data_IF_734595577554
#
_entry.id   IF_734595577554
#
_cell.length_a   1.000
_cell.length_b   1.000
_cell.length_c   1.000
_cell.angle_alpha   90.00
_cell.angle_beta   90.00
_cell.angle_gamma   90.00
#
_symmetry.space_group_name_H-M   'P 1'
#
loop_
_entity.id
_entity.type
_entity.pdbx_description
1 polymer ?
#
# COMPACT_ATOMS: atom_id res chain seq x y z
N UNK A 1 8.41 0.85 -7.77
CA UNK A 1 7.80 1.16 -9.70
C UNK A 1 6.71 0.23 -9.58
N UNK A 2 5.60 1.29 -9.80
CA UNK A 2 4.22 0.89 -9.74
C UNK A 2 4.19 0.88 -11.58
N UNK A 3 3.17 -0.28 -12.26
CA UNK A 3 3.06 0.00 -13.63
C UNK A 3 1.47 0.04 -13.73
N UNK A 4 1.29 1.37 -14.06
CA UNK A 4 -0.71 1.51 -14.53
C UNK A 4 -0.35 0.50 -15.45
N UNK A 5 -1.32 -0.93 -15.52
CA UNK A 5 -2.08 -1.76 -16.51
C UNK A 5 -3.15 -2.26 -16.29
N UNK A 6 -3.83 -2.12 -17.18
CA UNK A 6 -5.15 -2.77 -17.83
C UNK A 6 -4.93 -4.39 -18.05
N UNK A 7 -4.93 -4.77 -16.96
CA UNK A 7 -4.15 -6.31 -17.32
C UNK A 7 -5.31 -7.41 -17.12
N UNK A 8 -5.96 -6.81 -16.64
CA UNK A 8 -7.51 -7.75 -15.96
C UNK A 8 -7.95 -8.19 -15.00
N UNK A 9 -6.74 -7.81 -13.91
CA UNK A 9 -6.61 -8.46 -12.52
C UNK A 9 -7.51 -7.39 -11.85
N UNK A 10 -8.51 -7.67 -10.71
CA UNK A 10 -9.33 -7.26 -10.16
C UNK A 10 -8.63 -7.75 -8.60
N UNK A 11 -8.35 -6.82 -7.81
CA UNK A 11 -8.05 -7.27 -6.48
C UNK A 11 -9.18 -7.44 -5.53
N UNK A 12 -9.44 -7.96 -4.53
CA UNK A 12 -10.63 -8.04 -3.66
C UNK A 12 -10.28 -7.20 -2.46
N UNK A 13 -10.37 -6.01 -2.16
CA UNK A 13 -9.60 -5.31 -1.35
C UNK A 13 -11.05 -5.78 0.10
N UNK A 14 -12.41 -5.73 -0.31
CA UNK A 14 -13.52 -6.10 0.84
C UNK A 14 -12.66 -7.70 1.92
N UNK A 15 -12.66 -8.21 0.58
CA UNK A 15 -11.26 -9.33 1.50
C UNK A 15 -10.48 -9.68 2.24
N UNK A 16 -9.48 -8.22 2.20
CA UNK A 16 -8.43 -8.28 2.38
C UNK A 16 -7.43 -8.38 4.23
N UNK A 17 -7.04 -9.03 4.36
CA UNK A 17 -6.66 -9.43 5.69
C UNK A 17 -5.15 -9.46 5.98
N UNK A 18 -5.25 -8.70 6.80
CA UNK A 18 -3.62 -8.57 7.37
C UNK A 18 -3.49 -9.35 8.88
N UNK A 19 -2.23 -10.38 8.79
CA UNK A 19 -1.91 -10.93 10.05
C UNK A 19 -0.32 -10.62 10.52
N UNK A 20 0.25 -10.28 11.64
CA UNK A 20 1.62 -10.19 12.57
C UNK A 20 1.86 -11.95 11.97
N UNK A 21 3.10 -11.69 11.20
CA UNK A 21 4.09 -12.74 11.42
C UNK A 21 5.19 -11.97 12.48
N UNK A 22 4.57 -13.63 13.86
CA UNK A 22 5.40 -13.14 14.92
C UNK A 22 6.90 -12.75 15.37
N UNK A 23 7.18 -12.01 16.06
CA UNK A 23 7.96 -10.72 16.00
C UNK A 23 9.47 -11.67 16.61
N UNK A 24 9.56 -12.71 17.24
CA UNK A 24 10.55 -13.58 17.91
C UNK A 24 11.46 -14.24 16.92
N UNK A 25 11.11 -14.46 15.60
CA UNK A 25 11.91 -14.90 14.86
C UNK A 25 12.46 -13.76 14.01
N UNK A 26 14.03 -13.98 13.05
CA UNK A 26 14.35 -13.14 12.54
C UNK A 26 13.55 -12.61 11.09
N UNK A 27 12.31 -12.75 11.22
CA UNK A 27 11.38 -12.43 9.97
C UNK A 27 10.06 -12.09 10.54
N UNK A 28 9.97 -11.37 11.58
CA UNK A 28 8.83 -10.17 11.74
C UNK A 28 8.19 -9.58 10.60
N UNK A 29 6.89 -8.89 10.54
CA UNK A 29 6.45 -8.72 9.30
C UNK A 29 4.83 -9.11 9.89
N UNK A 30 4.31 -8.44 8.04
CA UNK A 30 2.71 -8.44 8.17
C UNK A 30 2.35 -9.13 6.98
N UNK A 31 1.62 -10.49 7.24
CA UNK A 31 1.17 -11.17 6.11
C UNK A 31 -0.46 -10.51 5.91
N UNK A 32 -0.25 -10.19 4.16
CA UNK A 32 -1.52 -9.83 3.65
C UNK A 32 -2.24 -11.10 3.05
N UNK A 33 -3.47 -11.32 3.34
CA UNK A 33 -4.31 -12.28 2.43
C UNK A 33 -5.57 -11.46 1.71
N UNK A 34 -5.36 -11.89 -0.28
CA UNK A 34 -6.63 -11.63 -0.63
C UNK A 34 -7.15 -12.44 -1.60
N UNK A 35 -7.84 -11.96 -2.74
CA UNK A 35 -7.98 -12.78 -3.62
C UNK A 35 -8.04 -11.46 -4.55
N UNK A 36 -7.23 -12.24 -6.33
CA UNK A 36 -7.22 -11.34 -7.10
C UNK A 36 -8.82 -12.01 -8.52
N UNK A 37 -9.06 -11.31 -9.38
CA UNK A 37 -9.78 -12.44 -10.06
C UNK A 37 -9.43 -11.47 -11.32
N UNK A 38 -9.05 -12.87 -11.82
CA UNK A 38 -9.43 -12.92 -14.04
C UNK A 38 -10.24 -12.94 -14.34
N UNK A 39 -11.04 -12.52 -14.77
CA UNK A 39 -12.36 -12.61 -15.30
C UNK A 39 -13.27 -13.30 -14.26
N UNK A 40 -13.59 -14.89 -14.56
CA UNK A 40 -14.36 -15.53 -13.09
C UNK A 40 -13.30 -16.81 -12.39
N UNK A 41 -12.24 -16.64 -12.67
CA UNK A 41 -10.79 -17.64 -11.80
C UNK A 41 -10.52 -16.45 -10.64
N UNK A 42 -10.77 -16.86 -9.95
CA UNK A 42 -10.61 -16.53 -8.26
C UNK A 42 -8.99 -17.53 -7.92
N UNK A 43 -8.10 -16.29 -7.85
CA UNK A 43 -6.54 -16.39 -7.59
C UNK A 43 -6.13 -16.08 -5.69
N UNK A 44 -6.17 -16.76 -5.51
CA UNK A 44 -5.74 -16.61 -3.66
C UNK A 44 -4.54 -15.86 -3.84
N UNK A 45 -4.33 -14.61 -2.73
CA UNK A 45 -3.38 -14.02 -2.77
C UNK A 45 -2.63 -13.82 -1.78
N UNK A 46 -1.12 -14.13 -1.73
CA UNK A 46 -0.38 -13.96 -0.13
C UNK A 46 1.07 -13.18 0.03
N UNK A 47 0.81 -11.88 0.29
CA UNK A 47 1.97 -11.06 0.43
C UNK A 47 2.70 -10.71 1.41
N UNK A 48 3.58 -11.26 1.67
CA UNK A 48 4.39 -11.09 3.13
C UNK A 48 5.69 -9.62 3.20
N UNK A 49 5.19 -8.82 3.85
CA UNK A 49 5.95 -7.39 4.29
C UNK A 49 6.70 -7.47 5.38
N UNK A 50 7.92 -7.67 5.44
CA UNK A 50 9.11 -7.62 6.18
C UNK A 50 9.21 -6.58 7.31
N UNK A 51 9.35 -7.11 7.96
CA UNK A 51 9.49 -5.77 9.40
C UNK A 51 10.59 -4.80 8.65
N UNK A 52 11.55 -4.70 7.98
CA UNK A 52 12.18 -3.58 7.34
C UNK A 52 11.86 -2.47 5.81
N UNK A 53 10.59 -3.13 5.58
CA UNK A 53 10.06 -2.61 4.72
C UNK A 53 9.01 -1.92 5.41
N UNK A 54 8.51 -2.25 6.39
CA UNK A 54 7.16 -2.00 7.11
C UNK A 54 8.00 -0.18 8.26
N UNK A 55 8.92 -0.51 8.59
CA UNK A 55 9.75 0.91 9.32
C UNK A 55 10.12 1.37 8.28
N UNK A 56 10.60 1.64 6.74
CA UNK A 56 10.76 2.14 5.60
C UNK A 56 9.11 3.04 5.46
N UNK A 57 8.12 2.09 5.58
CA UNK A 57 6.72 2.92 5.22
C UNK A 57 6.13 3.76 6.17
N UNK A 58 6.37 3.23 7.52
CA UNK A 58 6.37 4.30 8.59
C UNK A 58 7.32 5.24 8.68
N UNK A 59 8.33 5.21 8.71
CA UNK A 59 9.40 6.93 8.31
C UNK A 59 8.25 7.52 6.93
N UNK A 60 7.63 7.12 5.85
CA UNK A 60 7.52 7.57 4.72
C UNK A 60 5.73 8.32 5.47
N UNK A 61 4.94 7.49 5.68
CA UNK A 61 3.73 8.14 6.43
C UNK A 61 3.97 9.03 7.91
N UNK A 62 5.05 8.79 8.05
CA UNK A 62 4.86 9.98 9.31
C UNK A 62 5.72 11.13 8.41
N UNK A 63 6.10 11.45 7.59
CA UNK A 63 6.63 12.42 6.72
C UNK A 63 5.37 13.09 6.35
N UNK A 64 4.69 12.27 5.60
CA UNK A 64 3.29 12.38 4.46
C UNK A 64 1.81 13.46 5.76
N UNK A 65 2.23 12.60 6.77
CA UNK A 65 1.32 13.12 7.63
C UNK A 65 1.83 13.99 8.53
N UNK A 66 2.83 14.31 9.09
CA UNK A 66 3.37 16.24 9.69
C UNK A 66 3.51 16.94 9.04
N UNK A 67 3.52 16.57 7.43
CA UNK A 67 3.77 18.24 6.47
C UNK A 67 2.53 17.86 5.31
N UNK A 68 1.55 16.93 5.84
CA UNK A 68 0.08 17.25 5.07
C UNK A 68 -0.12 18.64 4.76
N UNK A 69 -0.26 19.20 5.21
CA UNK A 69 -0.39 20.79 5.40
C UNK A 69 0.39 21.43 4.58
N UNK A 70 1.53 21.38 4.63
CA UNK A 70 2.48 21.92 3.83
C UNK A 70 2.16 21.63 2.45
N UNK A 71 2.10 20.26 1.58
CA UNK A 71 1.95 19.58 1.11
C UNK A 71 0.77 19.89 0.12
N UNK A 72 -0.72 20.02 0.89
CA UNK A 72 -1.67 20.58 0.95
C UNK A 72 -2.01 22.19 0.28
N UNK A 73 -1.15 23.03 0.92
CA UNK A 73 -0.90 24.93 0.76
C UNK A 73 -0.47 24.50 -0.60
N UNK A 74 1.06 24.10 -0.89
CA UNK A 74 1.40 23.78 -2.27
C UNK A 74 0.93 23.39 -3.42
N UNK A 75 0.23 22.27 -3.49
CA UNK A 75 -0.66 22.42 -4.52
C UNK A 75 -1.63 22.89 -4.95
N UNK A 76 -2.03 24.11 -3.79
CA UNK A 76 -3.30 25.09 -4.41
C UNK A 76 -2.45 26.00 -4.85
N UNK A 77 -1.50 26.27 -4.71
CA UNK A 77 -0.41 27.34 -5.48
C UNK A 77 -0.25 27.17 -7.02
N UNK A 78 -0.15 25.55 -7.28
CA UNK A 78 -0.06 25.04 -8.65
C UNK A 78 -1.69 25.32 -8.90
N UNK A 79 -2.78 24.89 -8.64
CA UNK A 79 -4.39 24.85 -8.88
C UNK A 79 -4.51 26.15 -9.36
N UNK A 80 -4.32 26.89 -8.58
CA UNK A 80 -3.82 28.33 -8.87
C UNK A 80 -3.19 29.47 -9.98
N UNK A 81 -1.99 28.92 -10.18
CA UNK A 81 -1.42 29.30 -11.09
C UNK A 81 -1.47 28.71 -12.39
N UNK A 82 -2.45 27.99 -12.78
CA UNK A 82 -3.08 26.97 -14.06
C UNK A 82 -3.76 27.17 -14.62
N UNK A 83 -4.80 28.04 -13.97
CA UNK A 83 -5.56 29.75 -14.76
C UNK A 83 -5.15 30.66 -15.14
#
# INVERSE_FOLDING_TARGET
MAIESDDGLAFDIDALAATVIREEMEHGGVRLKTAAYLERTRIPITIDIGRGALHALEGSNFWIHDKLDVIKAHRRTYDQAAL
#
